data_IF_309058751218
#
_entry.id   IF_309058751218
#
_cell.length_a   1.000
_cell.length_b   1.000
_cell.length_c   1.000
_cell.angle_alpha   90.00
_cell.angle_beta   90.00
_cell.angle_gamma   90.00
#
_symmetry.space_group_name_H-M   'P 1'
#
loop_
_entity.id
_entity.type
_entity.pdbx_description
1 polymer ?
#
# COMPACT_ATOMS: atom_id res chain seq x y z
N UNK A 1 -5.01 -3.51 3.32
CA UNK A 1 -4.33 -2.49 2.24
C UNK A 1 -4.30 -3.28 0.80
N UNK A 2 -4.20 -2.06 -0.55
CA UNK A 2 -3.96 -2.46 -1.94
C UNK A 2 -3.33 -1.84 -2.08
N UNK A 3 -3.47 -1.21 -3.27
CA UNK A 3 -2.50 0.29 -3.83
C UNK A 3 -2.41 1.28 -2.60
N UNK A 4 -3.70 1.11 -1.84
CA UNK A 4 -3.16 2.79 -0.36
C UNK A 4 -2.76 2.36 0.22
N UNK A 5 -2.08 1.03 0.38
CA UNK A 5 -0.90 0.40 0.87
C UNK A 5 -0.16 1.42 1.34
N UNK A 6 1.21 2.18 0.95
CA UNK A 6 1.73 3.52 0.66
C UNK A 6 1.46 4.33 1.55
N UNK A 7 0.38 4.82 1.20
CA UNK A 7 -0.95 6.14 2.01
C UNK A 7 -0.96 5.67 3.17
N UNK A 8 -1.64 4.40 4.14
CA UNK A 8 -1.46 4.13 5.44
C UNK A 8 -0.46 3.71 5.97
N UNK A 9 0.75 3.40 5.55
CA UNK A 9 2.47 2.98 6.05
C UNK A 9 2.86 4.63 6.11
N UNK A 10 2.45 5.56 5.62
CA UNK A 10 2.75 6.96 5.46
C UNK A 10 2.42 7.92 6.91
N UNK A 11 0.96 7.65 7.00
CA UNK A 11 -0.02 8.05 7.95
C UNK A 11 0.31 7.42 9.11
N UNK A 12 0.57 5.81 9.07
CA UNK A 12 1.52 5.18 10.64
C UNK A 12 2.67 5.79 10.64
N UNK A 13 3.49 6.15 10.05
CA UNK A 13 5.26 6.72 10.25
C UNK A 13 4.67 8.16 10.46
N UNK A 14 4.19 9.19 9.90
CA UNK A 14 4.08 10.28 10.62
C UNK A 14 3.55 9.80 12.27
N UNK A 15 2.83 9.23 12.29
CA UNK A 15 1.85 9.06 14.11
C UNK A 15 3.45 8.82 14.92
N UNK A 16 4.08 7.64 14.27
CA UNK A 16 5.41 7.58 15.17
C UNK A 16 6.37 8.02 15.45
N UNK A 17 6.88 8.57 14.27
CA UNK A 17 7.48 9.89 14.24
C UNK A 17 7.10 10.87 15.09
N UNK A 18 5.96 11.39 14.93
CA UNK A 18 5.37 12.49 15.76
C UNK A 18 5.21 12.21 17.55
N UNK A 19 4.74 10.74 17.10
CA UNK A 19 4.18 10.56 18.63
C UNK A 19 5.35 9.80 20.01
N UNK A 20 6.95 10.11 19.77
CA UNK A 20 7.46 9.06 20.15
C UNK A 20 8.90 9.91 19.34
N UNK A 21 9.55 9.82 20.80
CA UNK A 21 11.14 10.76 20.69
C UNK A 21 12.10 9.73 20.15
N UNK A 22 11.61 8.33 20.42
CA UNK A 22 12.66 6.75 19.68
C UNK A 22 12.71 6.96 18.16
N UNK A 23 11.86 7.42 17.53
CA UNK A 23 11.85 7.38 16.10
C UNK A 23 12.48 9.09 15.74
N UNK A 24 13.69 8.98 15.02
CA UNK A 24 14.02 10.11 14.07
C UNK A 24 13.82 9.63 12.49
N UNK A 25 14.29 8.87 12.31
CA UNK A 25 13.42 8.09 10.85
C UNK A 25 12.93 7.61 10.45
N UNK A 26 12.05 7.25 9.78
CA UNK A 26 11.41 6.19 9.51
C UNK A 26 11.49 5.97 7.60
N UNK A 27 11.78 4.93 7.43
CA UNK A 27 11.56 4.43 5.78
C UNK A 27 10.41 3.83 5.27
N UNK A 28 9.59 4.39 4.80
CA UNK A 28 8.74 4.09 3.97
C UNK A 28 9.13 3.68 2.63
N UNK A 29 8.70 1.74 2.38
CA UNK A 29 8.72 1.09 1.16
C UNK A 29 7.44 0.72 0.45
N UNK A 30 7.17 0.38 -0.61
CA UNK A 30 6.22 0.38 -1.34
C UNK A 30 6.67 -1.02 -2.48
N UNK A 31 6.28 -1.55 -3.12
CA UNK A 31 6.73 -2.80 -3.65
C UNK A 31 5.98 -3.29 -3.97
N UNK A 32 5.54 -4.01 -5.71
CA UNK A 32 4.62 -4.49 -5.83
C UNK A 32 5.38 -5.19 -7.13
N UNK A 33 4.63 -7.13 -7.36
CA UNK A 33 5.21 -7.55 -8.47
C UNK A 33 3.77 -8.19 -8.93
N UNK A 34 2.46 -7.42 -9.56
CA UNK A 34 1.65 -8.00 -10.14
C UNK A 34 1.55 -8.87 -11.28
N UNK A 35 2.73 -8.73 -12.30
CA UNK A 35 2.95 -9.47 -13.48
C UNK A 35 2.70 -10.72 -13.05
N UNK A 36 3.24 -11.25 -11.93
CA UNK A 36 3.07 -12.42 -11.10
C UNK A 36 2.11 -13.51 -11.90
N UNK A 37 0.64 -12.89 -11.06
CA UNK A 37 -0.41 -13.40 -11.22
C UNK A 37 -1.40 -12.66 -12.09
N UNK A 38 -0.77 -11.70 -12.72
CA UNK A 38 -1.40 -10.95 -13.96
C UNK A 38 -2.21 -12.26 -14.92
N UNK A 39 -3.87 -12.47 -15.35
CA UNK A 39 -4.28 -12.83 -16.25
C UNK A 39 -4.01 -12.31 -17.90
N UNK A 40 -2.74 -12.77 -18.39
CA UNK A 40 -2.35 -12.10 -19.70
C UNK A 40 -3.62 -12.02 -20.90
N UNK A 41 -4.75 -13.26 -20.81
CA UNK A 41 -5.98 -13.76 -21.65
C UNK A 41 -6.92 -12.26 -21.23
N UNK A 42 -6.75 -11.31 -20.27
CA UNK A 42 -7.83 -10.35 -20.14
C UNK A 42 -7.17 -9.19 -19.88
N UNK A 43 -7.48 -8.72 -21.49
CA UNK A 43 -7.20 -7.69 -22.18
C UNK A 43 -7.63 -6.13 -20.91
N UNK A 44 -8.49 -6.34 -20.20
CA UNK A 44 -9.08 -5.00 -19.70
C UNK A 44 -7.96 -4.86 -18.47
N UNK A 45 -7.13 -6.20 -17.66
CA UNK A 45 -6.17 -5.63 -16.61
C UNK A 45 -4.85 -5.81 -17.07
N UNK A 46 -4.71 -6.40 -18.20
CA UNK A 46 -3.30 -7.35 -18.26
C UNK A 46 -2.11 -5.71 -18.70
N UNK A 47 -2.84 -4.76 -19.44
CA UNK A 47 -2.06 -3.49 -20.02
C UNK A 47 -2.03 -3.11 -18.98
N UNK A 48 -2.43 -2.45 -17.72
CA UNK A 48 -2.70 -1.49 -16.40
C UNK A 48 -1.43 -2.09 -15.35
N UNK A 49 -1.46 -3.47 -15.04
CA UNK A 49 -0.80 -3.88 -13.83
C UNK A 49 0.64 -4.30 -14.87
N UNK A 50 1.79 -3.94 -13.76
CA UNK A 50 3.01 -3.69 -13.77
C UNK A 50 4.07 -4.24 -12.56
N UNK A 51 5.09 -4.38 -12.64
CA UNK A 51 5.83 -4.35 -11.44
C UNK A 51 6.79 -3.01 -11.04
N UNK A 52 7.04 -2.98 -9.75
CA UNK A 52 7.65 -1.15 -9.02
C UNK A 52 8.15 -1.42 -7.96
N UNK A 53 8.84 -0.38 -7.44
CA UNK A 53 8.82 -0.19 -6.17
C UNK A 53 9.04 1.38 -5.97
N UNK A 54 9.27 1.59 -4.88
CA UNK A 54 9.57 2.89 -4.38
C UNK A 54 9.74 3.48 -2.94
N UNK A 55 10.41 3.96 -2.97
CA UNK A 55 10.81 4.34 -0.79
C UNK A 55 11.00 6.21 -0.68
N UNK A 56 10.39 6.51 0.42
CA UNK A 56 11.04 7.51 1.10
C UNK A 56 11.16 7.46 2.47
N UNK A 57 11.61 8.64 3.18
CA UNK A 57 12.25 8.00 3.88
C UNK A 57 12.00 9.65 5.23
N UNK A 58 11.17 9.40 5.77
CA UNK A 58 10.74 10.47 6.51
C UNK A 58 11.28 11.04 7.79
N UNK A 59 11.45 12.38 7.89
CA UNK A 59 12.13 12.62 9.09
C UNK A 59 11.49 13.75 9.76
N UNK A 60 11.38 14.54 10.96
CA UNK A 60 10.87 15.44 11.59
C UNK A 60 10.78 16.91 11.09
N UNK A 61 9.82 17.50 10.60
CA UNK A 61 9.59 18.54 10.09
C UNK A 61 10.05 19.89 10.69
N UNK A 62 10.73 20.77 10.14
CA UNK A 62 10.68 21.97 10.60
C UNK A 62 9.83 23.00 10.40
N UNK A 63 8.80 24.02 11.47
CA UNK A 63 8.40 24.88 10.91
C UNK A 63 6.76 24.48 10.39
N UNK A 64 6.12 25.19 9.36
CA UNK A 64 5.20 24.53 8.87
C UNK A 64 5.25 23.74 7.72
N UNK A 65 6.17 23.01 7.19
CA UNK A 65 6.59 21.76 6.88
C UNK A 65 6.42 20.58 6.71
N UNK A 66 5.42 20.05 6.25
CA UNK A 66 4.84 18.42 6.82
C UNK A 66 3.40 17.94 5.50
N UNK A 67 2.66 16.67 6.47
CA UNK A 67 1.72 16.72 5.84
C UNK A 67 0.57 17.48 6.87
N UNK A 68 -0.30 18.26 6.16
CA UNK A 68 -1.01 19.03 6.75
C UNK A 68 -2.41 18.55 6.89
N UNK A 69 -2.79 17.11 6.95
CA UNK A 69 -3.90 16.81 7.41
C UNK A 69 -3.68 15.13 6.82
N UNK A 70 -4.52 14.23 6.92
CA UNK A 70 -4.74 12.75 6.67
C UNK A 70 -5.96 11.91 6.58
N UNK A 71 -6.56 11.69 5.74
CA UNK A 71 -8.20 11.03 5.79
C UNK A 71 -7.94 9.42 4.97
N UNK A 72 -7.59 8.66 6.07
CA UNK A 72 -8.22 7.05 5.73
C UNK A 72 -9.61 6.49 5.76
N UNK A 73 -10.09 5.61 4.76
CA UNK A 73 -11.23 5.01 4.67
C UNK A 73 -11.32 4.09 4.01
N UNK A 74 -11.71 3.17 4.34
CA UNK A 74 -12.03 1.66 3.78
C UNK A 74 -13.64 1.21 3.13
N UNK A 75 -14.25 0.95 1.97
CA UNK A 75 -15.67 0.37 1.81
C UNK A 75 -15.33 -0.89 1.07
N UNK A 76 -15.42 -2.02 2.10
CA UNK A 76 -15.62 -3.46 1.55
C UNK A 76 -16.81 -4.02 0.51
N UNK A 77 -17.75 -3.41 0.54
CA UNK A 77 -18.92 -3.70 -0.49
C UNK A 77 -18.15 -4.00 -1.61
N UNK A 78 -17.60 -3.46 -2.01
CA UNK A 78 -16.61 -3.42 -3.64
C UNK A 78 -15.63 -4.73 -3.97
N UNK A 79 -15.40 -5.28 -2.42
CA UNK A 79 -14.68 -6.37 -2.55
C UNK A 79 -14.64 -7.22 -3.73
N UNK A 80 -15.43 -7.66 -4.49
CA UNK A 80 -15.51 -8.12 -5.75
C UNK A 80 -15.30 -7.23 -7.02
N UNK A 81 -15.27 -6.41 -7.02
CA UNK A 81 -14.58 -5.51 -8.34
C UNK A 81 -12.85 -5.62 -8.87
N UNK A 82 -11.96 -6.18 -7.42
CA UNK A 82 -10.63 -6.49 -8.03
C UNK A 82 -10.67 -7.47 -6.74
N UNK A 83 -10.48 -8.69 -6.97
CA UNK A 83 -9.65 -9.74 -5.75
C UNK A 83 -8.74 -10.43 -6.82
N UNK A 84 -8.52 -11.47 -6.03
CA UNK A 84 -7.32 -12.61 -6.35
C UNK A 84 -8.70 -13.35 -5.82
N UNK A 85 -9.35 -14.45 -6.64
CA UNK A 85 -9.46 -15.52 -5.84
C UNK A 85 -9.57 -16.95 -4.97
N UNK A 86 -8.52 -17.08 -5.49
CA UNK A 86 -7.50 -18.13 -4.88
C UNK A 86 -6.03 -17.57 -4.65
N UNK A 87 -5.17 -18.90 -3.90
CA UNK A 87 -3.94 -18.94 -3.06
C UNK A 87 -3.81 -17.87 -1.54
N UNK A 88 -5.26 -17.80 -0.87
CA UNK A 88 -5.11 -17.30 0.25
C UNK A 88 -5.86 -18.81 0.97
N UNK A 89 -5.95 -18.20 2.47
CA UNK A 89 -6.73 -19.54 3.49
C UNK A 89 -7.75 -19.38 2.82
N UNK A 90 -8.72 -18.76 2.20
CA UNK A 90 -9.90 -19.10 2.19
C UNK A 90 -10.44 -20.15 1.06
N UNK A 91 -9.84 -20.19 0.10
CA UNK A 91 -9.18 -20.82 -0.98
C UNK A 91 -8.33 -20.95 -1.87
N UNK A 92 -7.07 -22.22 -0.53
CA UNK A 92 -5.98 -22.90 -1.20
C UNK A 92 -5.46 -22.34 -2.38
N UNK A 93 -4.46 -22.26 -2.73
CA UNK A 93 -3.80 -22.94 -3.85
C UNK A 93 -3.97 -24.34 -4.74
N UNK A 94 -3.59 -25.08 -3.47
CA UNK A 94 -3.46 -26.84 -3.95
C UNK A 94 -3.97 -27.67 -3.09
N UNK A 95 -5.51 -27.54 -3.30
CA UNK A 95 -6.50 -28.24 -2.61
C UNK A 95 -7.48 -28.06 -3.82
#
# INVERSE_FOLDING_TARGET
AACTGFIYALATAENFLLGSDKYHHILVVGAEVLSSVVDFTDRNTCILFGDGAGAVLLGKGEGNNGIIATYLGADGRGSSLLTIPAGGSRHPASQ
#
